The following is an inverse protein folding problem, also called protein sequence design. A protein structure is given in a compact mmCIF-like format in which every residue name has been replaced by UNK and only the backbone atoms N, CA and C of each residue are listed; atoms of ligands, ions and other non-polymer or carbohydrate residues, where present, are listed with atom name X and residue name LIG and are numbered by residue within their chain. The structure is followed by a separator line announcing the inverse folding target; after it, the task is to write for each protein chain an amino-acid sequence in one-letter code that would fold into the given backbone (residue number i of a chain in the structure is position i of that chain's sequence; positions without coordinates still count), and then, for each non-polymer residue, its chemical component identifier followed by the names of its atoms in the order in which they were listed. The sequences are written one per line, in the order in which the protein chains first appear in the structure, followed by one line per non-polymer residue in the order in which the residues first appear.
data_IF_292366740375
#
_entry.id   IF_292366740375
#
_cell.length_a   1.000
_cell.length_b   1.000
_cell.length_c   1.000
_cell.angle_alpha   90.00
_cell.angle_beta   90.00
_cell.angle_gamma   90.00
#
_symmetry.space_group_name_H-M   'P 1'
#
loop_
_entity.id
_entity.type
_entity.pdbx_description
1 polymer ?
#
# COMPACT_ATOMS: atom_id res chain seq x y z
N UNK A 1 -9.43 -10.34 0.51
CA UNK A 1 -8.80 -10.98 1.67
C UNK A 1 -9.80 -10.15 2.83
N UNK A 2 -10.27 -10.96 3.72
CA UNK A 2 -11.26 -10.51 4.50
C UNK A 2 -9.79 -9.85 5.91
N UNK A 3 -8.95 -10.38 6.19
CA UNK A 3 -7.61 -10.20 7.06
C UNK A 3 -7.15 -8.86 6.47
N UNK A 4 -7.01 -8.50 5.09
CA UNK A 4 -6.57 -7.22 4.57
C UNK A 4 -7.62 -5.78 5.08
N UNK A 5 -8.97 -6.37 5.10
CA UNK A 5 -9.77 -5.38 5.04
C UNK A 5 -9.67 -4.90 6.56
N UNK A 6 -9.64 -5.78 7.68
CA UNK A 6 -9.93 -6.07 8.86
C UNK A 6 -8.86 -5.14 9.13
N UNK A 7 -7.72 -5.40 8.43
CA UNK A 7 -6.23 -4.54 9.07
C UNK A 7 -6.40 -2.68 8.81
N UNK A 8 -7.48 -3.07 7.22
CA UNK A 8 -7.17 -1.46 6.86
C UNK A 8 -8.41 -0.75 7.92
N UNK A 9 -9.66 -1.65 8.55
CA UNK A 9 -10.58 -0.93 9.18
C UNK A 9 -9.74 -0.26 10.57
N UNK A 10 -9.24 -1.16 11.85
CA UNK A 10 -7.87 -0.72 12.64
C UNK A 10 -7.02 -0.08 12.23
N UNK A 11 -6.54 0.38 11.22
CA UNK A 11 -5.91 1.71 10.83
C UNK A 11 -6.39 2.81 10.90
N UNK A 12 -7.70 2.49 10.24
CA UNK A 12 -8.56 4.11 10.41
C UNK A 12 -8.98 4.10 11.40
N UNK A 13 -9.58 3.17 12.40
CA UNK A 13 -9.55 3.70 13.93
C UNK A 13 -8.50 4.26 14.76
N UNK A 14 -7.27 3.64 14.35
CA UNK A 14 -6.21 4.40 14.93
C UNK A 14 -5.86 6.13 14.21
N UNK A 15 -6.17 6.28 13.07
CA UNK A 15 -6.01 7.48 12.58
C UNK A 15 -7.48 8.34 13.45
N UNK A 16 -8.40 7.96 14.00
CA UNK A 16 -9.20 8.83 14.29
C UNK A 16 -8.79 9.15 16.08
N UNK A 17 -8.00 7.82 16.41
CA UNK A 17 -7.44 8.30 17.71
C UNK A 17 -5.74 9.49 17.70
N UNK A 18 -6.13 10.02 16.37
CA UNK A 18 -4.57 10.86 16.08
C UNK A 18 -3.49 10.48 16.02
N UNK A 19 -3.35 9.01 15.43
CA UNK A 19 -2.29 8.12 15.36
C UNK A 19 -1.88 8.28 13.92
N UNK A 20 -0.78 8.27 13.28
CA UNK A 20 -0.19 8.61 11.95
C UNK A 20 -0.10 7.19 11.58
N UNK A 21 -0.85 6.56 10.03
CA UNK A 21 -0.90 5.52 9.70
C UNK A 21 -0.23 5.28 8.55
N UNK A 22 0.48 4.67 8.03
CA UNK A 22 1.08 4.20 7.12
C UNK A 22 0.88 2.86 6.50
N UNK A 23 1.03 2.29 5.03
CA UNK A 23 0.85 1.31 4.54
C UNK A 23 1.92 1.26 3.39
N UNK A 24 2.71 0.20 3.16
CA UNK A 24 3.91 0.34 2.07
C UNK A 24 3.87 -1.18 1.70
N UNK A 25 3.35 -0.58 -0.19
CA UNK A 25 3.50 -2.38 -1.16
C UNK A 25 4.60 -2.50 -1.41
N UNK A 26 5.14 -3.66 -1.37
CA UNK A 26 6.54 -3.67 -2.49
C UNK A 26 5.93 -4.43 -3.75
N UNK A 27 6.53 -4.03 -4.72
CA UNK A 27 6.13 -4.59 -5.82
C UNK A 27 7.25 -5.45 -6.20
N UNK A 28 7.53 -6.77 -6.47
CA UNK A 28 8.47 -7.47 -6.93
C UNK A 28 8.92 -7.95 -8.18
N UNK A 29 8.67 -6.33 -9.04
CA UNK A 29 8.80 -5.89 -10.08
C UNK A 29 10.15 -4.74 -10.66
N UNK A 30 11.12 -4.73 -10.93
CA UNK A 30 12.36 -3.97 -11.72
C UNK A 30 12.01 -3.29 -12.51
N UNK A 31 10.87 -3.40 -13.60
CA UNK A 31 10.31 -2.60 -14.67
C UNK A 31 8.74 -2.09 -14.42
N UNK A 32 8.83 -1.90 -13.13
CA UNK A 32 7.57 -1.40 -12.85
C UNK A 32 7.58 -0.07 -12.36
N UNK A 33 6.93 0.79 -13.31
CA UNK A 33 7.76 2.61 -13.23
C UNK A 33 5.55 2.97 -12.07
N UNK A 34 4.61 2.28 -12.15
CA UNK A 34 3.74 2.80 -11.30
C UNK A 34 2.81 1.55 -10.88
N UNK A 35 2.10 1.85 -9.78
CA UNK A 35 0.89 0.82 -9.16
C UNK A 35 -0.27 1.87 -9.09
N UNK A 36 -1.48 0.79 -9.46
CA UNK A 36 -2.51 1.45 -9.81
C UNK A 36 -3.52 0.58 -8.60
N UNK A 37 -4.19 1.12 -7.59
CA UNK A 37 -4.88 0.47 -6.90
C UNK A 37 -5.98 -0.03 -7.17
N UNK A 38 -6.68 0.58 -8.49
CA UNK A 38 -7.99 -0.13 -9.12
C UNK A 38 -7.74 -1.40 -10.24
N UNK A 39 -6.35 -0.87 -10.68
CA UNK A 39 -6.04 -2.54 -11.33
C UNK A 39 -5.64 -4.00 -10.51
N UNK A 40 -4.28 -3.40 -10.12
CA UNK A 40 -3.52 -3.80 -9.05
C UNK A 40 -3.99 -4.94 -7.56
N UNK A 41 -5.05 -4.82 -7.23
CA UNK A 41 -5.57 -5.06 -6.29
C UNK A 41 -7.35 -5.09 -6.27
N UNK A 42 -7.61 -6.08 -5.32
CA UNK A 42 -9.20 -6.32 -5.83
C UNK A 42 -10.11 -5.07 -4.77
N UNK A 43 -10.92 -5.47 -5.61
CA UNK A 43 -11.80 -4.01 -5.24
C UNK A 43 -12.42 -3.64 -4.13
N UNK A 44 -12.90 -4.62 -3.45
CA UNK A 44 -13.51 -4.82 -1.92
C UNK A 44 -12.40 -3.52 -1.11
N UNK A 45 -10.96 -4.17 -1.13
CA UNK A 45 -9.55 -3.53 -0.78
C UNK A 45 -9.23 -2.27 -1.40
N UNK A 46 -9.54 -2.33 -2.47
CA UNK A 46 -9.18 -1.05 -3.11
C UNK A 46 -10.17 0.11 -2.54
N UNK A 47 -11.18 -0.16 -2.32
CA UNK A 47 -12.16 0.77 -1.91
C UNK A 47 -11.80 1.03 -0.06
N UNK A 48 -11.72 -0.18 0.34
CA UNK A 48 -11.30 0.38 1.87
C UNK A 48 -10.01 1.30 1.79
N UNK A 49 -9.25 1.32 1.03
CA UNK A 49 -7.45 1.65 1.23
C UNK A 49 -8.16 3.38 0.77
N UNK A 50 -8.74 3.53 -0.47
CA UNK A 50 -9.53 4.94 -0.98
C UNK A 50 -10.11 5.24 0.31
N UNK A 51 -11.01 4.32 1.21
CA UNK A 51 -11.56 5.54 2.22
C UNK A 51 -10.68 5.26 3.33
N UNK A 52 -9.25 4.42 4.12
CA UNK A 52 -8.57 4.88 4.54
C UNK A 52 -7.86 6.31 3.96
N UNK A 53 -7.23 6.35 2.88
CA UNK A 53 -6.38 7.36 2.15
C UNK A 53 -7.55 9.00 2.91
N UNK A 54 -8.49 8.94 2.22
CA UNK A 54 -9.50 10.13 2.95
C UNK A 54 -9.36 10.27 4.37
N UNK A 55 -9.01 9.30 5.60
CA UNK A 55 -8.95 9.28 6.46
C UNK A 55 -7.25 9.50 7.14
N UNK A 56 -6.72 10.22 6.30
CA UNK A 56 -5.29 10.57 6.75
C UNK A 56 -4.05 9.01 6.90
N UNK A 57 -4.34 8.16 5.68
CA UNK A 57 -3.16 7.36 5.62
C UNK A 57 -2.36 7.58 4.75
N UNK A 58 -1.11 7.47 5.02
CA UNK A 58 -0.05 7.53 3.94
C UNK A 58 0.30 5.99 3.07
N UNK A 59 0.12 6.08 1.73
CA UNK A 59 0.56 5.01 1.06
C UNK A 59 1.82 5.30 0.72
N UNK A 60 2.62 4.38 0.83
CA UNK A 60 3.89 4.29 0.06
C UNK A 60 4.33 2.71 -1.23
N UNK A 61 4.94 2.94 -1.78
CA UNK A 61 5.02 2.15 -2.94
C UNK A 61 6.60 1.85 -3.01
N UNK A 62 6.73 0.56 -3.04
CA UNK A 62 8.55 0.90 -3.64
C UNK A 62 8.39 -0.86 -4.52
N UNK A 63 9.57 -0.57 -5.42
CA UNK A 63 9.49 -1.63 -6.06
C UNK A 63 11.23 -2.52 -4.92
N UNK A 64 11.17 -3.47 -5.93
CA UNK A 64 12.22 -4.79 -4.98
C UNK A 64 13.20 -5.12 -5.76
N UNK A 65 14.83 -5.41 -5.48
CA UNK A 65 15.77 -5.17 -6.38
C UNK A 65 16.28 -6.93 -5.99
N UNK A 66 16.00 -8.13 -6.32
CA UNK A 66 16.84 -9.13 -6.08
C UNK A 66 18.51 -8.70 -6.83
N UNK A 67 18.84 -9.42 -5.59
CA UNK A 67 20.69 -9.91 -5.52
C UNK A 67 20.89 -11.21 -4.63
N UNK A 68 22.30 -11.84 -5.34
CA UNK A 68 22.32 -12.67 -4.23
C UNK A 68 22.51 -12.84 -2.78
N UNK A 69 22.28 -11.60 -2.14
CA UNK A 69 22.45 -11.16 -0.66
C UNK A 69 20.92 -10.95 -0.04
N UNK A 70 19.70 -11.16 -1.24
CA UNK A 70 18.74 -11.35 -1.04
C UNK A 70 17.62 -10.19 -1.32
N UNK A 71 16.61 -9.07 -0.61
CA UNK A 71 15.82 -8.30 -1.53
C UNK A 71 15.98 -7.24 -1.19
N UNK A 72 16.72 -6.04 -1.77
CA UNK A 72 16.36 -4.51 -1.03
C UNK A 72 15.61 -3.77 -1.76
N UNK A 73 14.65 -3.15 -1.23
CA UNK A 73 14.02 -1.67 -1.55
C UNK A 73 14.76 -0.86 -2.58
N UNK A 74 14.54 -0.93 -4.01
CA UNK A 74 14.91 0.14 -4.90
C UNK A 74 14.50 1.40 -5.25
N UNK A 75 13.44 1.70 -5.65
CA UNK A 75 13.23 2.87 -5.70
C UNK A 75 11.90 2.71 -5.59
N UNK A 76 11.46 4.47 -5.13
CA UNK A 76 9.58 4.43 -4.94
C UNK A 76 9.10 4.88 -6.45
N UNK A 77 7.92 3.93 -6.39
CA UNK A 77 6.95 3.47 -7.11
C UNK A 77 5.56 4.96 -7.22
N UNK A 78 5.41 5.70 -8.39
CA UNK A 78 4.19 6.16 -7.81
C UNK A 78 2.91 5.71 -7.90
N UNK A 79 1.93 5.83 -7.31
CA UNK A 79 0.90 4.83 -6.98
C UNK A 79 -0.25 5.79 -7.26
N UNK A 80 -1.20 4.70 -8.53
CA UNK A 80 -2.30 6.14 -9.58
C UNK A 80 -3.78 5.61 -8.20
N UNK A 81 -4.51 6.33 -7.90
CA UNK A 81 -5.51 5.87 -7.16
C UNK A 81 -6.63 5.98 -8.57
#
# INVERSE_FOLDING_TARGET
TARGLKHINELINASKKGYKIFILFLVQREDCNSFSIAKDIDADYAKALMKAVKNNLNLLCYDCKFSSKGIKLNKKIKIKI
#
